data_IF_567831556574
#
_entry.id   IF_567831556574
#
_cell.length_a   1.000
_cell.length_b   1.000
_cell.length_c   1.000
_cell.angle_alpha   90.00
_cell.angle_beta   90.00
_cell.angle_gamma   90.00
#
_symmetry.space_group_name_H-M   'P 1'
#
loop_
_entity.id
_entity.type
_entity.pdbx_description
1 polymer ?
#
# COMPACT_ATOMS: atom_id res chain seq x y z
N UNK A 1 -11.56 -2.43 15.17
CA UNK A 1 -9.78 -2.32 15.01
C UNK A 1 -9.16 -2.96 15.71
N UNK A 2 -8.88 -2.29 16.67
CA UNK A 2 -7.47 -2.13 17.49
C UNK A 2 -7.60 -3.46 18.10
N UNK A 3 -9.22 -4.14 18.77
CA UNK A 3 -9.07 -5.15 19.24
C UNK A 3 -8.78 -6.57 18.45
N UNK A 4 -9.00 -6.56 16.87
CA UNK A 4 -9.23 -7.78 15.92
C UNK A 4 -7.63 -8.00 15.98
N UNK A 5 -6.86 -6.24 15.85
CA UNK A 5 -4.88 -6.71 15.81
C UNK A 5 -4.64 -7.19 17.04
N UNK A 6 -4.97 -6.75 18.76
CA UNK A 6 -4.78 -7.75 19.63
C UNK A 6 -5.10 -8.88 20.07
N UNK A 7 -6.23 -9.23 18.95
CA UNK A 7 -6.49 -10.77 19.12
C UNK A 7 -5.55 -12.02 17.84
N UNK A 8 -4.42 -11.13 17.22
CA UNK A 8 -3.91 -11.88 16.29
C UNK A 8 -3.42 -12.84 16.95
N UNK A 9 -3.13 -14.06 16.42
CA UNK A 9 -2.14 -15.36 16.89
C UNK A 9 -1.39 -15.62 15.69
N UNK A 10 0.26 -15.91 16.11
CA UNK A 10 1.39 -15.67 15.09
C UNK A 10 1.42 -17.58 14.61
N UNK A 11 0.93 -17.87 13.32
CA UNK A 11 0.78 -18.93 12.54
C UNK A 11 2.50 -19.51 12.70
N UNK A 12 2.46 -20.02 13.63
CA UNK A 12 3.65 -20.58 13.54
C UNK A 12 4.46 -21.25 12.14
N UNK A 13 5.21 -21.28 11.89
CA UNK A 13 5.91 -21.47 10.71
C UNK A 13 7.01 -20.80 9.53
N UNK A 14 7.29 -21.67 8.85
CA UNK A 14 7.68 -20.90 7.26
C UNK A 14 7.76 -19.14 6.74
N UNK A 15 8.18 -18.54 6.60
CA UNK A 15 8.06 -17.51 6.29
C UNK A 15 7.65 -17.61 4.69
N UNK A 16 6.22 -17.50 4.31
CA UNK A 16 5.80 -18.04 2.99
C UNK A 16 4.99 -16.02 2.26
N UNK A 17 6.44 -15.22 2.11
CA UNK A 17 6.24 -13.86 1.90
C UNK A 17 5.09 -13.95 0.61
N UNK A 18 5.68 -14.24 -0.22
CA UNK A 18 5.01 -14.54 -1.64
C UNK A 18 3.43 -15.00 -1.56
N UNK A 19 2.98 -15.92 -0.77
CA UNK A 19 1.98 -16.36 -0.39
C UNK A 19 1.15 -15.17 0.19
N UNK A 20 1.61 -15.01 1.58
CA UNK A 20 1.35 -13.43 1.70
C UNK A 20 0.86 -12.06 1.07
N UNK A 21 1.52 -12.06 -0.02
CA UNK A 21 1.15 -10.64 -0.76
C UNK A 21 0.70 -11.22 -1.95
N UNK A 22 0.08 -12.13 -2.68
CA UNK A 22 -0.84 -12.59 -3.56
C UNK A 22 -2.11 -12.79 -2.49
N UNK A 23 -1.91 -13.05 -1.66
CA UNK A 23 -3.42 -13.43 -0.74
C UNK A 23 -3.95 -12.11 -0.62
N UNK A 24 -2.60 -11.27 -0.39
CA UNK A 24 -3.32 -9.49 0.17
C UNK A 24 -3.83 -8.88 -1.15
N UNK A 25 -2.99 -9.10 -2.41
CA UNK A 25 -3.53 -8.87 -3.73
C UNK A 25 -5.37 -9.35 -4.26
N UNK A 26 -5.32 -10.33 -3.60
CA UNK A 26 -7.14 -11.02 -3.69
C UNK A 26 -7.95 -10.22 -3.14
N UNK A 27 -7.34 -10.08 -1.77
CA UNK A 27 -8.35 -9.38 -1.23
C UNK A 27 -8.95 -7.80 -1.95
N UNK A 28 -7.68 -7.12 -2.07
CA UNK A 28 -7.86 -5.73 -2.91
C UNK A 28 -8.61 -5.71 -4.13
N UNK A 29 -8.48 -6.74 -4.71
CA UNK A 29 -9.37 -7.40 -5.81
C UNK A 29 -11.00 -7.72 -5.37
N UNK A 30 -11.10 -8.23 -4.50
CA UNK A 30 -12.43 -8.26 -4.03
C UNK A 30 -13.40 -6.80 -3.00
N UNK A 31 -12.44 -5.99 -3.26
CA UNK A 31 -12.69 -4.52 -2.89
C UNK A 31 -12.50 -3.45 -3.81
N UNK A 32 -12.32 -3.92 -4.77
CA UNK A 32 -12.32 -2.47 -5.81
C UNK A 32 -13.17 -1.88 -6.43
N UNK A 33 -14.44 -2.81 -6.02
CA UNK A 33 -15.80 -2.07 -6.57
C UNK A 33 -16.32 -0.92 -5.41
N UNK A 34 -15.67 -1.41 -3.81
CA UNK A 34 -16.33 -0.18 -3.37
C UNK A 34 -15.21 0.83 -2.78
N UNK A 35 -14.19 0.73 -3.47
CA UNK A 35 -12.78 1.70 -3.33
C UNK A 35 -12.25 2.25 -4.65
N UNK A 36 -13.45 2.54 -5.50
CA UNK A 36 -12.57 3.11 -6.74
C UNK A 36 -11.50 4.51 -6.71
N UNK A 37 -10.77 3.94 -7.26
CA UNK A 37 -9.58 5.30 -7.17
C UNK A 37 -8.79 5.21 -6.06
N UNK A 38 -8.98 5.03 -4.89
CA UNK A 38 -8.07 4.66 -3.71
C UNK A 38 -6.91 4.41 -4.12
N UNK A 39 -6.03 4.72 -3.19
CA UNK A 39 -4.70 4.47 -3.40
C UNK A 39 -4.29 3.32 -2.64
N UNK A 40 -3.88 2.13 -3.22
CA UNK A 40 -3.88 0.87 -2.71
C UNK A 40 -2.32 0.49 -2.08
N UNK A 41 -2.39 0.23 -0.70
CA UNK A 41 -0.72 0.39 -0.64
C UNK A 41 -0.37 -0.92 0.78
N UNK A 42 0.63 -1.69 0.17
CA UNK A 42 0.59 -3.18 0.93
C UNK A 42 2.11 -3.00 1.56
N UNK A 43 1.84 -2.99 3.20
CA UNK A 43 3.20 -2.93 3.74
C UNK A 43 3.43 -4.28 3.64
N UNK A 44 4.51 -4.66 3.50
CA UNK A 44 5.08 -6.09 4.15
C UNK A 44 5.93 -5.77 5.23
N UNK A 45 5.81 -6.69 6.27
CA UNK A 45 6.86 -6.62 7.72
C UNK A 45 6.99 -8.00 7.91
N UNK A 46 8.90 -8.33 7.65
CA UNK A 46 9.44 -9.53 7.53
C UNK A 46 10.74 -9.79 8.43
N UNK A 47 11.18 -10.53 9.68
CA UNK A 47 12.28 -11.06 10.41
C UNK A 47 13.09 -12.05 9.66
N UNK A 48 12.32 -12.20 8.55
CA UNK A 48 13.53 -13.07 8.02
C UNK A 48 13.16 -13.93 6.24
N UNK A 49 14.09 -14.97 5.32
CA UNK A 49 13.81 -15.00 4.04
C UNK A 49 12.88 -15.49 3.78
N UNK A 50 12.26 -14.83 2.85
CA UNK A 50 11.26 -16.14 2.44
C UNK A 50 11.19 -17.57 1.68
N UNK A 51 10.77 -18.19 2.24
CA UNK A 51 11.04 -19.74 1.69
C UNK A 51 10.61 -19.80 -0.32
N UNK A 52 11.68 -20.12 -0.86
CA UNK A 52 11.62 -20.01 -2.36
C UNK A 52 11.27 -18.78 -2.64
N UNK A 53 11.66 -17.31 -2.29
CA UNK A 53 11.70 -16.06 -2.64
C UNK A 53 10.34 -15.40 -2.54
N UNK A 54 9.93 -13.99 -3.45
CA UNK A 54 9.36 -13.20 -3.02
C UNK A 54 8.18 -13.08 -4.37
N UNK A 55 9.12 -13.28 -5.64
CA UNK A 55 8.39 -12.76 -6.92
C UNK A 55 7.65 -14.11 -7.54
N UNK A 56 6.38 -14.39 -8.34
CA UNK A 56 5.99 -12.85 -9.07
C UNK A 56 5.00 -11.56 -8.26
N UNK A 57 5.00 -12.53 -6.88
CA UNK A 57 4.11 -11.64 -6.28
C UNK A 57 3.56 -10.54 -6.56
N UNK A 58 4.91 -9.53 -6.05
CA UNK A 58 5.08 -7.97 -5.73
C UNK A 58 4.93 -7.50 -7.15
N UNK A 59 5.56 -7.92 -8.35
CA UNK A 59 5.19 -7.27 -9.98
C UNK A 59 3.43 -7.62 -9.95
N UNK A 60 2.87 -8.68 -9.21
CA UNK A 60 1.57 -8.63 -9.92
C UNK A 60 1.17 -8.08 -9.18
N UNK A 61 1.24 -7.65 -8.17
CA UNK A 61 0.48 -6.55 -7.38
C UNK A 61 0.57 -4.92 -7.86
N UNK A 62 1.67 -4.54 -8.33
CA UNK A 62 2.12 -3.53 -9.08
C UNK A 62 1.17 -3.40 -10.50
N UNK A 63 1.30 -4.65 -10.88
CA UNK A 63 0.39 -4.34 -12.22
C UNK A 63 -1.23 -4.08 -11.85
N UNK A 64 -1.58 -4.54 -10.63
CA UNK A 64 -3.00 -4.17 -9.71
C UNK A 64 -3.16 -2.83 -9.27
N UNK A 65 -2.00 -1.96 -9.78
CA UNK A 65 -1.89 -0.33 -8.50
C UNK A 65 -1.47 -0.16 -7.52
N UNK A 66 -1.20 -1.79 -6.78
CA UNK A 66 -1.20 -1.86 -5.29
C UNK A 66 0.73 -1.24 -5.53
N UNK A 67 0.88 -0.16 -4.52
CA UNK A 67 2.20 0.12 -3.92
C UNK A 67 2.71 -0.81 -3.27
N UNK A 68 3.80 -1.58 -3.26
CA UNK A 68 4.08 -2.51 -2.38
C UNK A 68 5.56 -1.78 -1.51
N UNK A 69 5.46 -2.03 -0.12
CA UNK A 69 6.74 -1.39 0.66
C UNK A 69 7.55 -2.84 1.33
N UNK A 70 8.45 -2.60 2.17
CA UNK A 70 8.96 -3.66 2.66
C UNK A 70 9.87 -3.13 4.02
N UNK A 71 9.24 -3.84 5.03
CA UNK A 71 10.18 -3.70 6.41
C UNK A 71 10.77 -5.24 6.98
N UNK A 72 11.99 -4.75 7.22
CA UNK A 72 13.21 -6.05 7.60
C UNK A 72 13.17 -5.63 8.67
N UNK A 73 12.85 -6.73 9.52
CA UNK A 73 13.25 -6.36 11.21
C UNK A 73 14.61 -7.43 11.72
N UNK A 74 15.49 -7.33 12.15
CA UNK A 74 16.27 -7.84 12.46
C UNK A 74 17.56 -8.00 11.81
N UNK A 75 18.61 -9.19 11.96
CA UNK A 75 19.81 -9.93 11.23
C UNK A 75 19.30 -10.53 10.10
N UNK A 76 18.82 -11.28 10.09
CA UNK A 76 18.10 -12.82 9.24
C UNK A 76 17.56 -12.20 7.83
N UNK A 77 17.32 -10.57 7.80
CA UNK A 77 16.42 -10.56 6.64
C UNK A 77 17.26 -10.86 4.99
N UNK A 78 16.87 -11.06 3.96
CA UNK A 78 17.29 -10.84 3.27
C UNK A 78 17.11 -9.10 2.01
N UNK A 79 17.50 -8.25 1.87
CA UNK A 79 17.70 -7.35 1.10
C UNK A 79 17.25 -7.31 -0.22
N UNK A 80 17.63 -8.07 -1.00
CA UNK A 80 17.46 -8.00 -2.27
C UNK A 80 15.61 -8.42 -2.54
N UNK A 81 15.39 -9.81 -1.41
CA UNK A 81 14.07 -9.91 -0.92
C UNK A 81 13.05 -8.71 -0.77
N UNK A 82 13.65 -7.36 0.18
CA UNK A 82 12.82 -6.59 0.31
C UNK A 82 12.57 -5.37 -0.34
N UNK A 83 14.09 -5.63 -1.22
CA UNK A 83 13.87 -4.75 -2.59
C UNK A 83 12.98 -5.51 -4.03
N UNK A 84 13.28 -6.48 -3.68
CA UNK A 84 12.01 -7.08 -4.69
C UNK A 84 10.75 -6.95 -4.34
N UNK A 85 10.05 -7.06 -3.19
CA UNK A 85 8.76 -6.50 -2.34
C UNK A 85 8.06 -5.37 -2.92
N UNK A 86 9.68 -4.48 -3.18
CA UNK A 86 9.20 -3.15 -2.99
C UNK A 86 9.19 -2.71 -4.85
N UNK A 87 9.60 -3.61 -5.25
CA UNK A 87 9.34 -3.24 -6.94
C UNK A 87 10.71 -2.78 -7.18
N UNK A 88 11.55 -2.63 -6.83
CA UNK A 88 12.70 -1.80 -7.21
C UNK A 88 12.94 -0.58 -6.42
N UNK A 89 11.81 -0.53 -5.64
CA UNK A 89 12.05 1.01 -4.96
C UNK A 89 12.94 1.15 -3.49
N UNK A 90 14.02 2.20 -3.75
CA UNK A 90 14.59 1.91 -2.56
C UNK A 90 13.84 2.67 -1.16
N UNK A 91 12.99 4.04 -1.83
CA UNK A 91 12.69 4.31 -0.52
C UNK A 91 11.64 3.54 0.23
N UNK A 92 11.10 2.55 -0.54
CA UNK A 92 9.98 1.96 -0.28
C UNK A 92 10.52 1.09 0.56
N UNK A 93 11.65 0.94 1.02
CA UNK A 93 12.62 -0.46 1.83
C UNK A 93 12.68 0.34 3.16
N UNK A 94 12.75 -0.22 4.34
CA UNK A 94 13.89 0.02 5.73
C UNK A 94 14.25 -1.39 6.16
N UNK A 95 15.36 -0.98 6.48
CA UNK A 95 15.87 -2.05 7.42
C UNK A 95 15.86 -1.49 9.07
N UNK A 96 15.30 -2.41 9.75
CA UNK A 96 15.41 -2.17 11.47
C UNK A 96 15.72 -3.27 12.60
N UNK A 97 16.40 -2.55 13.13
CA UNK A 97 16.99 -3.45 13.93
C UNK A 97 16.29 -4.45 14.77
N UNK A 98 15.16 -3.83 15.56
CA UNK A 98 14.72 -4.88 16.07
C UNK A 98 13.12 -4.18 16.18
N UNK A 99 12.15 -4.70 16.90
CA UNK A 99 10.64 -4.39 16.79
C UNK A 99 10.60 -3.21 17.37
N UNK A 100 11.25 -2.44 18.53
CA UNK A 100 10.96 -1.16 19.03
C UNK A 100 11.01 0.20 18.55
N UNK A 101 11.78 -0.07 17.42
CA UNK A 101 11.90 1.15 16.61
C UNK A 101 10.83 1.32 15.28
N UNK A 102 10.13 0.21 14.77
CA UNK A 102 9.08 0.28 14.71
C UNK A 102 8.19 1.61 14.61
N UNK A 103 7.96 2.06 15.95
CA UNK A 103 7.25 3.51 16.59
C UNK A 103 7.48 4.97 15.79
N UNK A 104 9.26 4.54 15.65
CA UNK A 104 9.55 5.94 14.80
C UNK A 104 8.90 5.73 13.68
N UNK A 105 9.75 4.25 13.03
CA UNK A 105 9.34 4.25 11.50
C UNK A 105 7.63 4.61 11.06
N UNK A 106 6.68 4.27 12.26
CA UNK A 106 5.04 4.50 11.52
C UNK A 106 4.73 5.99 11.57
N UNK A 107 5.47 6.92 12.15
CA UNK A 107 5.06 8.08 11.75
C UNK A 107 5.36 8.95 10.50
N UNK A 108 6.75 8.83 10.17
CA UNK A 108 7.30 9.01 8.76
C UNK A 108 6.59 8.30 7.51
N UNK A 109 5.97 7.00 7.92
CA UNK A 109 4.80 6.03 6.94
C UNK A 109 3.31 6.60 7.60
N UNK A 110 2.82 7.23 8.36
CA UNK A 110 1.60 7.86 8.20
C UNK A 110 1.76 8.88 7.23
N UNK A 111 2.88 10.14 7.29
CA UNK A 111 3.01 11.22 6.24
C UNK A 111 2.87 10.72 5.06
N UNK A 112 3.65 9.66 4.56
CA UNK A 112 3.76 9.54 3.31
C UNK A 112 2.34 9.09 2.93
N UNK A 113 2.17 8.40 3.58
CA UNK A 113 0.35 7.05 3.06
C UNK A 113 -0.73 8.93 2.99
N UNK A 114 -0.46 9.49 3.70
CA UNK A 114 -1.59 10.77 3.26
C UNK A 114 -1.38 11.28 2.40
N UNK A 115 -0.70 11.75 1.67
CA UNK A 115 0.22 12.05 0.61
C UNK A 115 0.21 11.12 -0.94
N UNK A 116 0.09 10.19 -0.23
CA UNK A 116 -0.46 9.18 -1.87
C UNK A 116 -1.65 9.95 -2.75
N UNK A 117 -0.95 9.92 -3.80
CA UNK A 117 -2.08 10.52 -5.25
C UNK A 117 -3.14 9.25 -5.57
N UNK A 118 -4.46 9.42 -5.41
CA UNK A 118 -5.24 8.48 -5.88
C UNK A 118 -5.17 8.37 -6.83
N UNK A 119 -5.64 7.39 -7.76
CA UNK A 119 -5.86 7.14 -9.21
C UNK A 119 -7.28 6.83 -9.76
N UNK A 120 -8.01 7.91 -9.77
CA UNK A 120 -9.69 7.27 -10.25
C UNK A 120 -9.54 6.49 -11.86
N UNK A 121 -10.34 5.58 -11.49
CA UNK A 121 -10.54 5.02 -12.92
C UNK A 121 -10.97 6.57 -14.53
N UNK A 122 -10.09 6.16 -15.53
CA UNK A 122 -10.75 7.35 -16.47
C UNK A 122 -11.99 6.74 -16.50
N UNK A 123 -12.88 7.94 -17.39
CA UNK A 123 -14.30 7.91 -17.52
C UNK A 123 -15.42 7.25 -16.47
N UNK A 124 -14.95 7.44 -15.92
CA UNK A 124 -15.95 7.30 -14.12
C UNK A 124 -16.33 8.72 -13.61
N UNK A 125 -17.44 8.91 -13.02
CA UNK A 125 -17.72 10.08 -12.58
C UNK A 125 -16.95 9.57 -10.89
N UNK A 126 -16.63 10.19 -10.22
CA UNK A 126 -16.22 9.83 -9.06
C UNK A 126 -16.73 10.80 -7.86
N UNK A 127 -17.63 10.81 -7.27
CA UNK A 127 -18.24 11.94 -6.40
C UNK A 127 -17.91 11.75 -5.20
N UNK A 128 -17.41 12.55 -4.50
CA UNK A 128 -16.56 12.55 -3.47
C UNK A 128 -16.90 13.95 -2.45
N UNK A 129 -16.60 13.55 -0.94
CA UNK A 129 -17.57 14.51 -0.31
C UNK A 129 -15.85 15.03 0.25
N UNK A 130 -15.48 16.55 0.17
CA UNK A 130 -14.01 16.78 1.02
C UNK A 130 -14.52 17.50 2.51
N UNK A 131 -13.80 17.11 3.75
CA UNK A 131 -14.16 17.70 4.67
C UNK A 131 -13.33 18.77 5.19
N UNK A 132 -13.75 19.22 5.94
CA UNK A 132 -13.10 20.93 6.76
C UNK A 132 -11.21 20.56 6.74
N UNK A 133 -10.44 20.81 5.99
CA UNK A 133 -8.96 20.85 6.69
C UNK A 133 -8.83 19.48 5.52
N UNK A 134 -9.04 18.91 4.95
CA UNK A 134 -8.80 17.36 4.51
C UNK A 134 -8.42 18.10 3.10
N UNK A 135 -7.27 17.42 2.82
CA UNK A 135 -6.18 17.39 1.34
C UNK A 135 -6.23 16.20 1.11
N UNK A 136 -6.89 16.19 -0.70
CA UNK A 136 -6.90 15.19 -1.66
C UNK A 136 -5.80 15.51 -2.61
N UNK A 137 -4.79 14.24 -2.46
CA UNK A 137 -4.36 14.54 -4.06
C UNK A 137 -4.58 13.55 -5.17
N UNK A 138 -4.56 14.17 -6.15
CA UNK A 138 -5.32 13.26 -7.38
C UNK A 138 -3.53 13.32 -8.66
N UNK A 139 -3.49 11.94 -9.30
CA UNK A 139 -2.65 11.62 -9.99
C UNK A 139 -3.37 11.19 -11.46
N UNK A 140 -3.71 11.61 -12.67
CA UNK A 140 -4.42 10.88 -13.41
C UNK A 140 -3.45 11.04 -14.86
N UNK A 141 -3.15 10.11 -15.86
CA UNK A 141 -2.68 9.95 -17.13
C UNK A 141 -3.81 10.97 -18.21
N UNK A 142 -3.51 11.85 -18.58
CA UNK A 142 -4.59 12.14 -19.77
C UNK A 142 -4.43 11.89 -20.32
N UNK A 143 -6.09 11.12 -21.11
CA UNK A 143 -5.94 10.77 -22.25
C UNK A 143 -5.85 11.79 -23.72
N UNK A 144 -6.39 11.36 -24.79
CA UNK A 144 -6.49 12.66 -25.95
C UNK A 144 -6.89 13.53 -25.94
N UNK A 145 -8.82 13.23 -25.46
CA UNK A 145 -9.69 13.54 -25.28
C UNK A 145 -9.90 14.60 -24.12
N UNK A 146 -8.73 14.36 -23.14
CA UNK A 146 -8.43 15.62 -22.18
C UNK A 146 -9.42 15.04 -20.63
N UNK A 147 -9.31 15.67 -19.75
CA UNK A 147 -10.00 15.33 -18.66
C UNK A 147 -10.96 16.96 -18.12
N UNK A 148 -12.12 16.28 -17.39
CA UNK A 148 -12.93 18.16 -16.68
C UNK A 148 -12.91 18.00 -15.34
N UNK A 149 -12.22 18.52 -14.72
CA UNK A 149 -12.47 18.40 -13.48
C UNK A 149 -13.20 19.75 -13.11
N UNK A 150 -14.29 19.09 -11.58
CA UNK A 150 -15.14 19.95 -11.44
C UNK A 150 -15.37 20.61 -9.98
N UNK A 151 -14.78 21.51 -9.38
CA UNK A 151 -14.61 21.49 -8.04
C UNK A 151 -15.72 22.36 -6.75
N UNK A 152 -16.76 21.79 -6.81
CA UNK A 152 -18.01 22.28 -6.55
C UNK A 152 -17.87 22.30 -5.07
N UNK A 153 -19.16 23.53 -4.37
CA UNK A 153 -18.93 23.61 -3.11
C UNK A 153 -20.46 23.04 -2.50
N UNK A 154 -20.33 22.12 -1.62
CA UNK A 154 -21.86 21.87 -1.59
C UNK A 154 -22.58 22.81 -0.35
N UNK A 155 -21.97 23.57 -0.67
CA UNK A 155 -22.87 25.21 0.79
C UNK A 155 -23.49 26.24 -0.56
N UNK A 156 -23.76 25.41 -1.66
CA UNK A 156 -24.92 26.64 -2.38
C UNK A 156 -25.34 28.20 -2.53
N UNK A 157 -24.27 28.60 -2.85
CA UNK A 157 -23.89 30.24 -2.97
C UNK A 157 -22.86 30.25 -4.38
#
# INVERSE_FOLDING_TARGET
MIAAINGMVQPRGNTNTRGGITTAVDIFKASQQSSPGEAKTLMVLTDGQSTGGVEPAPTLAKQQGIQTMAWGVGPNVNQKELLEIANGDQDGVDLINNYSLLFEKTYHFKTQQCNMPQQPPVGVSVDDNLYQGERRFYHFKLPPNGINVIVGNNHGR
#
